data_IF_125427416102
#
_entry.id   IF_125427416102
#
_cell.length_a   1.000
_cell.length_b   1.000
_cell.length_c   1.000
_cell.angle_alpha   90.00
_cell.angle_beta   90.00
_cell.angle_gamma   90.00
#
_symmetry.space_group_name_H-M   'P 1'
#
loop_
_entity.id
_entity.type
_entity.pdbx_description
1 polymer ?
#
# COMPACT_ATOMS: atom_id res chain seq x y z
N UNK A 1 35.77 6.69 -32.77
CA UNK A 1 35.78 6.95 -31.51
C UNK A 1 34.86 7.49 -30.76
N UNK A 2 34.45 9.01 -31.29
CA UNK A 2 33.55 9.77 -30.56
C UNK A 2 32.03 9.15 -30.61
N UNK A 3 31.40 9.05 -31.25
CA UNK A 3 30.05 8.06 -31.73
C UNK A 3 29.63 7.39 -31.04
N UNK A 4 31.00 6.34 -30.55
CA UNK A 4 30.78 5.18 -29.60
C UNK A 4 30.82 5.76 -27.97
N UNK A 5 31.11 6.41 -27.81
CA UNK A 5 31.43 7.26 -26.50
C UNK A 5 30.25 7.64 -26.48
N UNK A 6 29.70 8.49 -27.50
CA UNK A 6 28.32 9.32 -27.14
C UNK A 6 26.82 8.56 -26.93
N UNK A 7 27.00 7.11 -27.66
CA UNK A 7 26.48 6.20 -27.35
C UNK A 7 26.06 5.45 -26.40
N UNK A 8 27.50 5.32 -25.26
CA UNK A 8 27.56 4.97 -24.09
C UNK A 8 27.27 5.56 -23.08
N UNK A 9 27.47 6.54 -22.99
CA UNK A 9 27.19 7.98 -22.31
C UNK A 9 25.56 8.30 -22.34
N UNK A 10 24.84 8.23 -23.40
CA UNK A 10 23.27 7.97 -23.39
C UNK A 10 22.66 7.12 -22.65
N UNK A 11 23.00 5.78 -23.16
CA UNK A 11 22.91 4.72 -22.22
C UNK A 11 22.82 4.94 -20.50
N UNK A 12 23.81 5.52 -20.15
CA UNK A 12 24.10 5.48 -18.88
C UNK A 12 22.99 6.69 -18.27
N UNK A 13 22.94 7.70 -18.86
CA UNK A 13 22.15 8.71 -18.81
C UNK A 13 20.76 8.26 -18.94
N UNK A 14 20.35 7.74 -19.61
CA UNK A 14 18.84 7.24 -20.00
C UNK A 14 18.52 5.88 -18.40
N UNK A 15 19.49 5.30 -18.40
CA UNK A 15 19.22 4.29 -16.87
C UNK A 15 19.50 4.83 -15.83
N UNK A 16 20.09 6.30 -15.68
CA UNK A 16 19.97 6.62 -14.91
C UNK A 16 18.88 7.49 -13.99
N UNK A 17 18.18 8.49 -15.47
CA UNK A 17 16.95 8.80 -15.42
C UNK A 17 15.85 8.44 -15.40
N UNK A 18 15.56 6.72 -15.68
CA UNK A 18 15.12 5.71 -15.37
C UNK A 18 14.90 5.49 -14.25
N UNK A 19 15.74 5.44 -13.05
CA UNK A 19 16.06 4.77 -11.75
C UNK A 19 15.55 5.96 -10.89
N UNK A 20 15.82 7.30 -11.16
CA UNK A 20 15.21 8.20 -10.73
C UNK A 20 13.78 8.31 -11.31
N UNK A 21 13.06 8.22 -11.98
CA UNK A 21 11.69 8.44 -12.57
C UNK A 21 10.99 6.83 -11.35
N UNK A 22 11.37 6.47 -11.75
CA UNK A 22 10.69 4.78 -10.78
C UNK A 22 10.46 5.14 -9.58
N UNK A 23 11.30 5.81 -8.93
CA UNK A 23 11.30 6.12 -7.47
C UNK A 23 10.56 7.51 -7.58
N UNK A 24 10.51 8.24 -8.46
CA UNK A 24 9.23 9.28 -8.30
C UNK A 24 7.78 8.38 -7.97
N UNK A 25 7.63 7.58 -9.18
CA UNK A 25 6.45 6.91 -9.25
C UNK A 25 6.14 6.28 -7.91
N UNK A 26 7.22 5.80 -7.37
CA UNK A 26 7.05 5.10 -6.32
C UNK A 26 6.28 5.90 -5.01
N UNK A 27 6.84 7.14 -5.53
CA UNK A 27 6.67 8.01 -4.15
C UNK A 27 4.96 8.55 -4.80
N UNK A 28 4.11 7.96 -5.16
CA UNK A 28 2.76 8.69 -4.94
C UNK A 28 2.08 10.00 -4.32
N UNK A 29 2.40 9.69 -2.64
CA UNK A 29 2.06 10.50 -1.85
C UNK A 29 2.84 11.77 -2.52
N UNK A 30 3.59 12.01 -2.66
CA UNK A 30 4.74 12.83 -3.18
C UNK A 30 4.71 13.63 -4.15
N UNK A 31 4.21 12.85 -5.33
CA UNK A 31 3.82 13.33 -6.41
C UNK A 31 2.18 13.78 -7.02
N UNK A 32 1.75 13.42 -6.07
CA UNK A 32 0.38 14.01 -6.59
C UNK A 32 -0.18 13.08 -8.28
N UNK A 33 -1.16 12.75 -8.23
CA UNK A 33 -2.21 12.68 -9.39
C UNK A 33 -1.86 12.93 -10.56
N UNK A 34 -1.73 14.25 -11.12
CA UNK A 34 -1.40 14.79 -12.22
C UNK A 34 0.42 14.44 -12.60
N UNK A 35 1.32 14.96 -11.14
CA UNK A 35 2.24 14.82 -12.02
C UNK A 35 2.77 13.44 -11.85
N UNK A 36 2.19 12.18 -11.21
CA UNK A 36 2.65 10.99 -11.17
C UNK A 36 2.61 10.52 -12.64
N UNK A 37 1.14 11.09 -13.52
CA UNK A 37 0.51 10.32 -14.69
C UNK A 37 2.21 11.05 -15.59
N UNK A 38 1.84 11.88 -15.71
CA UNK A 38 3.29 12.93 -16.84
C UNK A 38 4.74 11.98 -16.54
N UNK A 39 5.14 12.18 -14.87
CA UNK A 39 5.88 11.02 -14.60
C UNK A 39 6.12 9.79 -15.42
N UNK A 40 4.79 8.86 -15.57
CA UNK A 40 4.56 7.53 -15.89
C UNK A 40 4.57 7.90 -17.73
N UNK A 41 4.13 9.02 -18.10
CA UNK A 41 4.58 8.69 -19.52
C UNK A 41 5.57 9.08 -20.23
N UNK A 42 6.75 10.01 -19.15
CA UNK A 42 8.34 10.27 -19.47
C UNK A 42 8.96 8.78 -19.41
N UNK A 43 8.68 8.41 -18.25
CA UNK A 43 8.82 6.94 -18.15
C UNK A 43 8.79 5.77 -18.91
N UNK A 44 7.67 5.99 -19.89
CA UNK A 44 7.73 4.83 -20.63
C UNK A 44 8.42 5.19 -22.15
N UNK A 45 8.15 6.59 -22.37
CA UNK A 45 9.12 6.67 -23.37
C UNK A 45 10.68 6.43 -23.09
N UNK A 46 11.13 6.62 -22.07
CA UNK A 46 13.03 6.11 -21.60
C UNK A 46 12.96 4.83 -21.49
N UNK A 47 11.60 3.73 -21.40
CA UNK A 47 11.95 2.26 -21.12
C UNK A 47 11.87 2.15 -22.83
N UNK A 48 11.00 2.80 -23.94
CA UNK A 48 11.49 2.34 -25.61
C UNK A 48 12.67 3.01 -25.76
N UNK A 49 13.06 4.34 -25.20
CA UNK A 49 14.40 4.32 -25.71
C UNK A 49 15.29 3.51 -25.65
N UNK A 50 15.38 3.08 -24.33
CA UNK A 50 15.88 1.71 -23.18
C UNK A 50 15.86 0.71 -24.19
N UNK A 51 14.65 0.49 -24.70
CA UNK A 51 14.95 -0.79 -25.41
C UNK A 51 15.50 -0.59 -26.95
N UNK A 52 15.18 0.47 -27.35
CA UNK A 52 16.01 0.80 -28.75
C UNK A 52 17.52 0.56 -28.94
N UNK A 53 17.79 1.41 -27.94
CA UNK A 53 19.49 1.49 -27.22
C UNK A 53 20.00 0.07 -27.04
N UNK A 54 18.97 -1.30 -27.07
CA UNK A 54 19.06 -2.31 -26.84
C UNK A 54 18.93 -3.31 -27.44
N UNK A 55 18.47 -3.02 -28.29
CA UNK A 55 18.05 -3.75 -29.41
C UNK A 55 18.62 -4.66 -29.73
N UNK A 56 19.79 -4.67 -29.95
CA UNK A 56 20.85 -6.05 -30.06
C UNK A 56 20.48 -7.33 -29.24
N UNK A 57 20.50 -7.01 -27.75
CA UNK A 57 20.24 -7.90 -27.07
C UNK A 57 18.77 -9.13 -27.18
N UNK A 58 18.07 -8.53 -27.94
CA UNK A 58 17.00 -9.08 -28.91
C UNK A 58 17.56 -10.07 -29.60
N UNK A 59 18.13 -9.83 -30.41
CA UNK A 59 19.24 -10.96 -31.53
C UNK A 59 19.68 -11.80 -31.04
N UNK A 60 20.13 -11.24 -29.81
CA UNK A 60 21.19 -12.40 -29.53
C UNK A 60 20.36 -13.73 -28.75
N UNK A 61 19.77 -13.08 -27.93
CA UNK A 61 18.50 -14.05 -27.07
C UNK A 61 18.41 -15.59 -28.38
N UNK A 62 18.00 -15.51 -29.28
CA UNK A 62 17.70 -16.63 -29.84
C UNK A 62 18.97 -17.29 -30.73
N UNK A 63 20.47 -17.22 -30.11
CA UNK A 63 21.62 -17.47 -30.49
C UNK A 63 22.99 -17.94 -29.17
N UNK A 64 22.91 -19.09 -29.56
CA UNK A 64 24.26 -19.41 -28.27
C UNK A 64 23.96 -20.37 -27.04
N UNK A 65 24.76 -20.85 -26.42
CA UNK A 65 24.04 -22.29 -25.02
C UNK A 65 23.50 -21.22 -24.05
N UNK A 66 22.62 -21.46 -23.39
CA UNK A 66 22.22 -20.79 -22.08
C UNK A 66 23.26 -21.23 -21.08
N UNK A 67 23.49 -20.80 -20.14
CA UNK A 67 24.23 -20.55 -19.13
C UNK A 67 22.98 -20.32 -18.12
N UNK A 68 23.36 -21.09 -16.79
CA UNK A 68 22.88 -20.43 -15.44
C UNK A 68 22.54 -18.76 -15.36
N UNK A 69 23.82 -17.75 -15.16
CA UNK A 69 23.36 -16.70 -15.34
C UNK A 69 22.91 -15.98 -16.71
N UNK A 70 22.94 -16.06 -17.68
CA UNK A 70 22.41 -16.28 -19.06
C UNK A 70 20.84 -16.30 -18.85
N UNK A 71 20.26 -17.24 -17.87
CA UNK A 71 18.76 -18.02 -18.30
C UNK A 71 18.05 -16.72 -16.77
N UNK A 72 18.91 -16.85 -16.00
CA UNK A 72 18.55 -16.02 -14.74
C UNK A 72 18.68 -14.39 -15.53
N UNK A 73 19.73 -13.97 -16.11
CA UNK A 73 19.03 -12.18 -16.60
C UNK A 73 18.39 -12.33 -17.29
N UNK A 74 18.17 -13.41 -18.46
CA UNK A 74 17.19 -13.32 -19.29
C UNK A 74 15.63 -13.14 -19.16
N UNK A 75 15.28 -13.97 -17.95
CA UNK A 75 14.02 -14.74 -17.43
C UNK A 75 13.91 -12.85 -16.13
N UNK A 76 14.48 -12.23 -15.65
CA UNK A 76 14.63 -11.17 -15.10
C UNK A 76 13.91 -9.94 -16.06
N UNK A 77 14.74 -9.93 -17.15
CA UNK A 77 14.52 -8.93 -18.24
C UNK A 77 13.81 -8.81 -18.63
N UNK A 78 13.12 -10.38 -19.39
CA UNK A 78 11.76 -10.54 -19.87
C UNK A 78 10.60 -10.05 -19.11
N UNK A 79 10.56 -10.41 -17.53
CA UNK A 79 9.64 -10.58 -16.30
C UNK A 79 9.07 -8.63 -16.28
N UNK A 80 10.46 -8.11 -16.48
CA UNK A 80 10.67 -6.77 -16.08
C UNK A 80 9.99 -5.99 -17.06
N UNK A 81 10.34 -6.49 -18.59
CA UNK A 81 9.80 -5.71 -19.69
C UNK A 81 8.46 -6.15 -19.47
N UNK A 82 8.01 -7.45 -18.95
CA UNK A 82 6.28 -7.60 -19.32
C UNK A 82 5.45 -6.95 -17.87
N UNK A 83 6.06 -6.33 -17.02
CA UNK A 83 5.69 -6.11 -15.43
C UNK A 83 5.34 -4.11 -16.43
N UNK A 84 6.89 -3.89 -16.92
CA UNK A 84 6.55 -2.44 -17.14
C UNK A 84 5.16 -1.94 -18.27
N UNK A 85 5.43 -3.09 -19.30
CA UNK A 85 4.30 -2.76 -20.47
C UNK A 85 2.68 -2.89 -19.46
N UNK A 86 2.62 -3.70 -18.77
CA UNK A 86 1.32 -4.07 -18.46
C UNK A 86 0.73 -3.14 -17.12
N UNK A 87 1.92 -2.62 -16.96
CA UNK A 87 1.94 -1.09 -16.07
C UNK A 87 1.80 -0.15 -16.22
N UNK A 88 2.41 -0.02 -17.58
CA UNK A 88 2.07 1.67 -18.56
C UNK A 88 0.77 1.50 -19.33
N UNK A 89 0.76 0.40 -19.81
CA UNK A 89 -0.91 0.07 -20.27
C UNK A 89 -2.33 0.65 -19.07
N UNK A 90 -1.71 -0.50 -17.88
CA UNK A 90 -2.71 -0.20 -17.34
C UNK A 90 -3.18 1.36 -16.35
N UNK A 91 -1.95 2.23 -16.65
CA UNK A 91 -1.31 3.51 -16.31
C UNK A 91 -2.06 4.27 -17.17
N UNK A 92 -2.15 3.81 -18.79
CA UNK A 92 -2.66 4.76 -19.50
C UNK A 92 -4.28 4.59 -19.36
N UNK A 93 -4.76 3.54 -19.54
CA UNK A 93 -5.87 3.15 -19.83
C UNK A 93 -6.83 3.52 -18.17
N UNK A 94 -5.95 4.22 -17.22
CA UNK A 94 -6.50 4.75 -16.26
C UNK A 94 -5.47 6.43 -15.87
N UNK A 95 -5.63 6.96 -16.95
CA UNK A 95 -5.05 8.30 -17.31
C UNK A 95 -6.18 9.32 -17.69
N UNK A 96 -6.19 10.42 -16.86
CA UNK A 96 -7.38 11.91 -17.03
C UNK A 96 -6.81 12.89 -17.50
N UNK A 97 -5.49 12.98 -17.04
CA UNK A 97 -4.77 14.19 -17.70
C UNK A 97 -3.72 13.70 -18.69
N UNK A 98 -3.20 12.98 -19.11
CA UNK A 98 -2.18 12.67 -19.96
C UNK A 98 -2.41 12.36 -21.58
N UNK A 99 -3.24 11.41 -21.19
CA UNK A 99 -4.07 10.32 -22.44
C UNK A 99 -5.03 10.52 -22.10
N UNK A 100 -6.52 11.29 -21.82
CA UNK A 100 -7.55 10.96 -21.83
C UNK A 100 -8.12 10.16 -22.62
N UNK A 101 -7.90 9.53 -23.82
CA UNK A 101 -8.65 9.19 -24.87
C UNK A 101 -8.18 7.84 -24.69
N UNK A 102 -7.25 7.34 -23.99
CA UNK A 102 -7.36 6.13 -23.19
C UNK A 102 -8.09 5.45 -22.22
N UNK A 103 -8.73 6.65 -21.61
CA UNK A 103 -9.54 6.32 -20.37
C UNK A 103 -10.75 5.13 -20.80
N UNK A 104 -11.14 4.18 -19.91
CA UNK A 104 -12.20 3.42 -19.96
C UNK A 104 -11.68 1.99 -20.88
N UNK A 105 -10.67 2.48 -21.35
CA UNK A 105 -10.25 0.53 -22.52
C UNK A 105 -10.40 -0.96 -21.56
N UNK A 106 -9.89 -0.33 -20.57
CA UNK A 106 -9.99 -1.38 -19.47
C UNK A 106 -10.68 -0.35 -18.26
N UNK A 107 -11.53 -2.05 -17.91
CA UNK A 107 -12.37 -1.99 -16.73
C UNK A 107 -11.44 -1.32 -15.48
N UNK A 108 -11.88 0.17 -14.98
CA UNK A 108 -10.83 0.64 -13.98
C UNK A 108 -10.27 0.23 -12.20
N UNK A 109 -11.43 -0.90 -12.11
CA UNK A 109 -11.02 -1.11 -10.98
C UNK A 109 -9.83 -2.96 -11.36
N UNK A 110 -10.00 -3.10 -12.11
CA UNK A 110 -9.03 -4.01 -12.81
C UNK A 110 -7.78 -3.66 -13.36
N UNK A 111 -7.84 -2.96 -14.22
CA UNK A 111 -6.30 -1.88 -14.16
C UNK A 111 -6.06 -1.38 -13.17
N UNK A 112 -6.62 -0.83 -12.23
CA UNK A 112 -6.01 -0.04 -10.69
C UNK A 112 -5.43 -1.66 -10.04
N UNK A 113 -5.96 -2.92 -9.75
CA UNK A 113 -5.58 -3.69 -9.60
C UNK A 113 -4.28 -4.27 -10.12
N UNK A 114 -4.17 -4.20 -11.01
CA UNK A 114 -2.89 -4.88 -11.93
C UNK A 114 -2.04 -3.41 -12.13
N UNK A 115 -2.14 -2.61 -12.49
CA UNK A 115 -1.32 -1.59 -12.18
C UNK A 115 -0.11 -1.43 -10.68
N UNK A 116 -0.99 -1.53 -9.88
CA UNK A 116 -0.43 -1.61 -8.86
C UNK A 116 0.30 -2.74 -8.15
N UNK A 117 -0.12 -4.05 -8.67
CA UNK A 117 0.52 -4.89 -8.72
C UNK A 117 1.80 -5.49 -9.45
N UNK A 118 1.75 -4.84 -11.13
CA UNK A 118 2.44 -4.97 -11.79
C UNK A 118 3.79 -3.30 -11.77
N UNK A 119 3.24 -2.67 -10.80
CA UNK A 119 4.21 -1.68 -10.56
C UNK A 119 5.01 -1.99 -9.50
N UNK A 120 4.88 -2.85 -8.09
CA UNK A 120 5.36 -2.87 -7.22
C UNK A 120 6.50 -4.42 -7.72
N UNK A 121 5.96 -5.30 -8.42
CA UNK A 121 6.66 -6.22 -9.62
C UNK A 121 7.70 -5.72 -9.99
N UNK A 122 7.33 -4.53 -11.16
CA UNK A 122 8.23 -3.78 -11.86
C UNK A 122 9.68 -3.31 -10.71
N UNK A 123 9.23 -2.84 -9.66
CA UNK A 123 10.50 -2.11 -8.86
C UNK A 123 11.15 -3.00 -8.12
N UNK A 124 10.95 -4.59 -7.48
CA UNK A 124 11.25 -5.70 -7.11
C UNK A 124 12.36 -6.29 -8.28
N UNK A 125 11.78 -6.18 -9.53
CA UNK A 125 12.69 -7.01 -10.90
C UNK A 125 13.80 -5.86 -11.33
N UNK A 126 13.58 -4.34 -10.84
CA UNK A 126 14.54 -3.76 -11.28
C UNK A 126 15.42 -3.72 -10.26
N UNK A 127 15.06 -3.56 -9.14
CA UNK A 127 16.57 -4.19 -8.21
C UNK A 127 17.13 -4.86 -8.39
N UNK A 128 16.34 -6.26 -8.75
CA UNK A 128 17.23 -7.18 -9.15
C UNK A 128 17.90 -6.94 -10.51
N UNK A 129 17.33 -6.39 -11.18
CA UNK A 129 18.57 -6.25 -12.43
C UNK A 129 18.96 -5.39 -12.62
N UNK A 130 19.24 -4.33 -11.56
CA UNK A 130 20.65 -3.12 -11.52
C UNK A 130 21.48 -4.18 -10.48
N UNK A 131 20.76 -4.71 -9.90
CA UNK A 131 21.73 -5.53 -9.19
C UNK A 131 22.66 -6.70 -9.74
N UNK A 132 22.70 -7.37 -10.81
CA UNK A 132 23.20 -8.27 -11.72
C UNK A 132 24.42 -7.36 -12.29
N UNK A 133 24.31 -6.35 -12.52
CA UNK A 133 25.19 -5.29 -13.32
C UNK A 133 26.09 -4.73 -12.24
N UNK A 134 26.15 -5.14 -10.80
CA UNK A 134 26.82 -4.00 -9.69
C UNK A 134 28.41 -5.10 -10.02
N UNK A 135 28.28 -6.23 -9.92
CA UNK A 135 29.59 -6.69 -9.74
C UNK A 135 30.32 -7.22 -10.97
N UNK A 136 29.89 -6.62 -11.80
CA UNK A 136 30.72 -6.18 -13.50
C UNK A 136 31.09 -4.90 -13.39
N UNK A 137 30.16 -3.87 -13.00
CA UNK A 137 30.55 -2.68 -12.37
C UNK A 137 32.19 -2.22 -11.42
N UNK A 138 31.65 -3.26 -10.25
CA UNK A 138 32.43 -3.32 -9.54
C UNK A 138 33.63 -3.69 -9.58
N UNK A 139 34.08 -4.63 -10.53
CA UNK A 139 35.25 -5.13 -10.56
C UNK A 139 35.82 -4.26 -12.21
N UNK A 140 35.46 -2.95 -12.22
CA UNK A 140 35.87 -1.97 -12.88
C UNK A 140 36.92 -1.35 -12.08
N UNK A 141 36.44 -0.64 -10.73
CA UNK A 141 36.67 0.16 -9.63
C UNK A 141 37.76 -0.72 -9.09
N UNK A 142 38.98 0.53 -9.20
CA UNK A 142 39.97 -0.18 -8.11
C UNK A 142 39.58 0.37 -6.96
N UNK A 143 39.06 -0.45 -6.01
CA UNK A 143 38.87 -0.14 -5.12
C UNK A 143 39.97 -1.02 -4.39
N UNK A 144 40.49 -0.46 -2.88
CA UNK A 144 41.04 -1.23 -1.76
C UNK A 144 40.38 -2.10 -1.29
N UNK A 145 40.93 -3.36 -0.78
CA UNK A 145 40.14 -4.55 -0.42
C UNK A 145 39.23 -4.28 1.06
N UNK A 146 39.89 -3.44 2.13
CA UNK A 146 39.27 -2.86 2.84
C UNK A 146 37.83 -2.09 3.04
N UNK A 147 37.82 -0.61 1.65
CA UNK A 147 36.65 0.02 1.47
C UNK A 147 35.79 -1.23 0.74
N UNK A 148 36.23 -1.94 -0.20
CA UNK A 148 35.50 -3.12 -0.53
C UNK A 148 34.64 -4.26 0.99
N UNK A 149 34.96 -4.36 1.43
CA UNK A 149 34.52 -5.17 2.61
C UNK A 149 33.60 -3.77 3.38
N UNK A 150 34.45 -2.88 3.87
CA UNK A 150 33.31 -1.46 4.21
C UNK A 150 31.65 -1.20 3.27
N UNK A 151 32.37 -1.18 2.17
CA UNK A 151 31.01 -1.16 1.07
C UNK A 151 29.94 -2.64 0.89
N UNK A 152 30.60 -3.21 1.57
CA UNK A 152 29.88 -4.53 1.78
C UNK A 152 28.72 -4.80 2.73
N UNK A 153 29.68 -4.23 3.75
CA UNK A 153 28.91 -4.44 5.08
C UNK A 153 27.96 -3.55 5.60
N UNK A 154 28.00 -2.31 4.91
CA UNK A 154 26.92 -1.04 4.78
C UNK A 154 26.05 -1.67 4.25
N UNK A 155 25.77 -1.94 3.08
CA UNK A 155 24.99 -2.29 2.05
C UNK A 155 24.37 -3.53 2.71
N UNK A 156 24.52 -4.82 3.06
CA UNK A 156 24.10 -5.69 4.06
C UNK A 156 23.29 -5.12 5.34
N UNK A 157 23.91 -4.20 5.68
CA UNK A 157 23.02 -3.65 6.83
C UNK A 157 21.70 -2.83 5.86
N UNK A 158 22.02 -2.36 4.91
CA UNK A 158 21.33 -1.63 4.23
C UNK A 158 19.97 -2.63 3.86
N UNK A 159 20.32 -3.16 3.52
CA UNK A 159 19.74 -4.21 2.53
C UNK A 159 18.81 -4.94 3.83
N UNK A 160 18.75 -5.21 4.99
CA UNK A 160 18.41 -5.76 6.09
C UNK A 160 17.30 -4.59 6.50
N UNK A 161 17.44 -3.58 6.82
CA UNK A 161 16.40 -2.73 7.30
C UNK A 161 15.95 -2.04 5.63
N UNK A 162 16.17 -2.22 4.42
CA UNK A 162 15.33 -2.05 3.39
C UNK A 162 14.21 -3.38 3.42
N UNK A 163 14.17 -4.74 3.71
CA UNK A 163 13.47 -5.91 4.08
C UNK A 163 12.66 -5.11 5.07
N UNK A 164 12.88 -5.19 6.57
CA UNK A 164 12.26 -4.63 7.28
C UNK A 164 11.06 -3.44 6.59
N UNK A 165 11.27 -1.75 6.20
CA UNK A 165 10.68 -1.41 5.25
C UNK A 165 9.76 -2.17 4.74
N UNK A 166 10.06 -2.90 3.27
CA UNK A 166 9.85 -3.75 2.54
C UNK A 166 8.21 -4.49 2.94
N UNK A 167 8.87 -4.87 4.44
CA UNK A 167 7.36 -5.78 4.69
C UNK A 167 6.19 -4.50 5.73
N UNK A 168 6.74 -3.68 6.70
CA UNK A 168 6.49 -2.75 7.49
C UNK A 168 5.72 -1.53 6.57
N UNK A 169 5.73 -1.78 4.89
CA UNK A 169 4.94 -0.88 3.93
C UNK A 169 4.16 -2.13 3.33
N UNK A 170 3.73 -2.64 3.64
CA UNK A 170 2.56 -3.98 3.11
C UNK A 170 2.94 -4.35 1.69
N UNK A 171 4.19 -4.20 1.32
CA UNK A 171 4.44 -4.25 -0.53
C UNK A 171 4.57 -5.52 -0.93
N UNK A 172 4.28 -6.73 0.15
CA UNK A 172 3.85 -7.95 -0.22
C UNK A 172 2.29 -8.11 -0.35
N UNK A 173 1.65 -7.66 0.00
CA UNK A 173 -0.15 -7.33 -0.13
C UNK A 173 -0.15 -6.66 -1.52
N UNK A 174 0.27 -5.90 -1.84
CA UNK A 174 0.04 -5.44 -3.08
C UNK A 174 0.71 -6.36 -4.44
N UNK A 175 1.83 -6.87 -3.96
CA UNK A 175 2.41 -8.22 -4.98
C UNK A 175 1.57 -9.23 -5.20
N UNK A 176 0.98 -9.26 -3.62
CA UNK A 176 -0.30 -10.73 -4.35
C UNK A 176 -1.40 -10.21 -4.33
N UNK A 177 -2.21 -9.43 -4.96
CA UNK A 177 -3.03 -8.95 -5.57
C UNK A 177 -3.89 -8.46 -4.29
N UNK A 178 -3.83 -8.93 -3.15
CA UNK A 178 -4.86 -9.08 -1.77
C UNK A 178 -5.21 -7.56 -1.64
N UNK A 179 -4.61 -6.44 -2.23
CA UNK A 179 -5.85 -4.77 -2.00
C UNK A 179 -5.71 -4.17 -3.33
N UNK A 180 -6.50 -3.45 -3.09
CA UNK A 180 -6.89 -2.76 -4.60
C UNK A 180 -6.82 -1.45 -4.08
N UNK A 181 -6.39 -0.84 -3.53
CA UNK A 181 -6.90 0.55 -3.09
C UNK A 181 -5.13 1.07 -2.32
N UNK A 182 -4.47 2.03 -2.48
CA UNK A 182 -2.93 2.23 -1.92
C UNK A 182 -2.98 2.70 -0.56
N UNK A 183 -3.00 2.59 0.82
CA UNK A 183 -3.19 3.17 1.88
C UNK A 183 -1.73 4.18 2.08
N UNK A 184 -1.57 5.30 1.80
CA UNK A 184 -0.84 6.19 1.85
C UNK A 184 -0.60 7.41 2.89
N UNK A 185 0.52 6.95 3.58
CA UNK A 185 0.34 8.25 4.91
C UNK A 185 0.65 9.64 4.07
N UNK A 186 -0.21 10.40 3.74
CA UNK A 186 0.11 12.36 3.64
C UNK A 186 1.07 13.14 4.35
N UNK A 187 0.82 12.47 6.07
CA UNK A 187 1.86 13.66 6.51
C UNK A 187 3.18 13.09 6.90
N UNK A 188 3.55 12.11 6.11
CA UNK A 188 5.19 11.44 6.46
C UNK A 188 5.59 12.60 5.17
N UNK A 189 6.65 12.88 5.59
CA UNK A 189 7.66 13.82 5.05
C UNK A 189 8.27 13.26 3.64
N UNK A 190 7.93 14.00 2.32
CA UNK A 190 8.67 13.29 0.71
C UNK A 190 9.97 12.78 1.18
N UNK A 191 10.46 13.17 1.79
CA UNK A 191 12.27 13.14 1.95
C UNK A 191 12.12 11.69 2.24
N UNK A 192 11.88 11.44 3.01
CA UNK A 192 11.66 10.00 3.96
C UNK A 192 10.83 8.62 3.12
N UNK A 193 9.85 9.55 2.31
CA UNK A 193 9.30 8.20 1.39
C UNK A 193 10.17 8.04 0.36
N UNK A 194 11.23 8.88 0.01
CA UNK A 194 11.95 8.75 -1.26
C UNK A 194 13.18 7.64 -0.92
N UNK A 195 13.80 8.01 0.73
CA UNK A 195 14.59 7.46 1.07
C UNK A 195 14.31 5.78 1.72
N UNK A 196 13.20 5.64 2.11
CA UNK A 196 12.61 4.44 2.11
C UNK A 196 12.91 3.46 0.95
N UNK A 197 12.04 4.41 -0.08
CA UNK A 197 12.32 3.45 -1.63
C UNK A 197 13.61 3.43 -1.96
N UNK A 198 14.55 3.90 -1.78
CA UNK A 198 15.88 3.49 -1.88
C UNK A 198 16.37 2.54 -0.98
N UNK A 199 16.06 2.50 0.42
CA UNK A 199 16.27 1.72 0.87
C UNK A 199 16.23 -0.05 0.20
N UNK A 200 14.26 0.11 0.28
CA UNK A 200 13.56 -0.62 -0.22
C UNK A 200 14.70 -1.80 -1.69
N UNK A 201 14.82 -0.74 -2.68
CA UNK A 201 15.31 -0.71 -3.83
C UNK A 201 16.79 -1.63 -3.65
N UNK A 202 17.61 -1.02 -2.76
CA UNK A 202 18.53 -1.88 -2.26
C UNK A 202 18.72 -2.74 -1.89
N UNK A 203 18.26 -3.25 -1.09
CA UNK A 203 17.27 -4.59 -0.22
C UNK A 203 17.58 -5.73 -1.94
N UNK A 204 16.27 -5.04 -2.91
CA UNK A 204 16.38 -6.02 -3.94
C UNK A 204 17.90 -6.03 -5.00
N UNK A 205 18.88 -4.86 -5.30
CA UNK A 205 20.02 -4.84 -5.98
C UNK A 205 20.87 -5.63 -5.03
N UNK A 206 20.91 -5.70 -3.89
CA UNK A 206 21.46 -6.98 -3.11
C UNK A 206 21.80 -7.74 -3.30
N UNK A 207 20.20 -8.25 -3.24
CA UNK A 207 19.85 -9.89 -3.62
C UNK A 207 20.60 -10.03 -5.12
N UNK A 208 19.92 -9.12 -6.15
CA UNK A 208 20.25 -9.40 -7.35
C UNK A 208 21.74 -9.21 -7.75
N UNK A 209 22.42 -8.67 -7.00
CA UNK A 209 24.31 -8.64 -7.14
C UNK A 209 24.51 -10.02 -6.40
N UNK A 210 23.85 -10.71 -5.32
CA UNK A 210 24.66 -12.14 -4.59
C UNK A 210 24.18 -13.06 -5.53
N UNK A 211 23.05 -12.98 -6.05
CA UNK A 211 22.60 -13.86 -7.17
C UNK A 211 23.47 -13.85 -8.17
N UNK A 212 23.80 -13.05 -9.06
CA UNK A 212 24.57 -12.96 -10.10
C UNK A 212 26.33 -13.60 -9.64
N UNK A 213 26.86 -13.14 -8.80
CA UNK A 213 27.80 -13.74 -7.94
C UNK A 213 27.38 -15.25 -8.31
N UNK A 214 26.99 -15.81 -7.29
CA UNK A 214 26.60 -17.42 -7.30
C UNK A 214 26.54 -18.02 -8.35
N UNK A 215 25.42 -17.64 -9.55
CA UNK A 215 25.74 -17.81 -10.96
C UNK A 215 26.98 -18.42 -11.19
N UNK A 216 27.72 -17.21 -11.53
CA UNK A 216 29.15 -17.17 -12.05
C UNK A 216 30.27 -18.12 -10.86
N UNK A 217 29.80 -17.91 -9.95
CA UNK A 217 31.02 -18.73 -8.93
C UNK A 217 30.32 -20.52 -9.36
N UNK A 218 29.50 -20.50 -9.59
CA UNK A 218 28.60 -22.33 -10.36
C UNK A 218 29.21 -22.16 -11.48
N UNK A 219 29.83 -21.47 -12.30
CA UNK A 219 30.86 -21.64 -13.82
C UNK A 219 31.95 -21.82 -13.56
N UNK A 220 32.74 -21.73 -12.22
CA UNK A 220 34.01 -22.20 -12.40
C UNK A 220 34.19 -23.64 -11.64
N UNK A 221 35.77 -23.77 -12.66
CA UNK A 221 36.38 -25.08 -12.25
C UNK A 221 36.07 -25.86 -10.81
N UNK A 222 36.38 -27.08 -10.37
CA UNK A 222 35.83 -27.56 -9.28
C UNK A 222 37.00 -27.17 -8.01
N UNK A 223 38.31 -26.56 -8.85
CA UNK A 223 39.62 -26.22 -7.70
C UNK A 223 39.02 -24.61 -6.98
N UNK A 224 38.62 -24.28 -7.85
CA UNK A 224 37.76 -22.66 -7.08
C UNK A 224 36.93 -22.88 -6.61
N UNK A 225 36.03 -23.76 -6.01
CA UNK A 225 34.49 -23.78 -5.82
C UNK A 225 34.26 -22.99 -3.94
N UNK A 226 36.11 -23.08 -3.57
CA UNK A 226 35.92 -22.97 -2.14
C UNK A 226 34.51 -21.88 -1.86
N UNK A 227 33.74 -20.62 -1.99
CA UNK A 227 33.34 -19.63 -1.56
C UNK A 227 32.19 -19.65 -2.37
N UNK A 228 31.27 -20.98 -2.75
CA UNK A 228 30.06 -21.38 -3.66
C UNK A 228 29.10 -20.67 -3.09
N UNK A 229 28.38 -21.23 -1.60
CA UNK A 229 27.59 -20.53 -0.95
C UNK A 229 27.52 -19.33 -0.33
N UNK A 230 29.00 -18.54 -0.43
CA UNK A 230 28.53 -17.51 0.51
C UNK A 230 28.03 -16.34 -0.03
N UNK A 231 27.70 -16.38 -0.89
CA UNK A 231 26.69 -15.40 -1.73
C UNK A 231 25.27 -15.68 -1.09
N UNK A 232 24.87 -17.16 -0.76
CA UNK A 232 23.40 -17.38 0.11
C UNK A 232 24.00 -17.04 1.17
N UNK A 233 24.46 -17.44 1.95
CA UNK A 233 24.48 -17.16 3.33
C UNK A 233 24.71 -15.60 3.31
N UNK A 234 24.97 -14.34 2.73
CA UNK A 234 24.85 -12.87 2.44
C UNK A 234 23.13 -12.95 2.23
N UNK A 235 23.04 -13.46 1.57
CA UNK A 235 21.25 -13.16 1.83
C UNK A 235 20.26 -13.59 2.59
N UNK A 236 20.55 -14.64 2.94
CA UNK A 236 20.23 -15.04 4.35
C UNK A 236 19.96 -14.24 5.75
N UNK A 237 21.55 -13.77 5.93
CA UNK A 237 22.15 -13.01 6.90
C UNK A 237 20.88 -11.56 6.69
N UNK A 238 20.94 -11.36 5.32
CA UNK A 238 20.29 -9.81 5.30
C UNK A 238 18.51 -10.32 5.51
N UNK A 239 17.90 -11.51 5.36
CA UNK A 239 17.01 -11.91 5.83
C UNK A 239 16.55 -11.77 6.63
N UNK A 240 17.17 -12.96 7.40
CA UNK A 240 17.02 -12.50 9.05
C UNK A 240 17.29 -11.49 9.85
N UNK A 241 17.79 -10.51 9.48
CA UNK A 241 18.03 -9.05 9.80
C UNK A 241 16.71 -8.29 9.64
N UNK A 242 16.24 -8.49 8.51
CA UNK A 242 15.08 -7.90 8.06
C UNK A 242 13.82 -8.56 9.06
N UNK A 243 14.01 -9.76 9.09
CA UNK A 243 13.01 -10.24 10.32
C UNK A 243 12.73 -9.96 11.24
N UNK A 244 14.24 -10.25 12.09
CA UNK A 244 14.59 -9.83 13.55
C UNK A 244 14.04 -8.58 13.57
N UNK A 245 14.46 -7.43 13.07
CA UNK A 245 14.16 -5.85 13.35
C UNK A 245 12.64 -5.54 13.21
N UNK A 246 11.99 -6.54 12.18
CA UNK A 246 10.44 -6.39 12.19
C UNK A 246 9.83 -7.25 13.18
N UNK A 247 10.33 -8.37 13.54
CA UNK A 247 9.54 -8.62 15.43
C UNK A 247 10.26 -7.92 16.30
N UNK A 248 11.52 -7.25 16.29
CA UNK A 248 11.84 -6.18 17.40
C UNK A 248 10.64 -5.23 17.14
N UNK A 249 10.42 -3.95 16.29
CA UNK A 249 9.70 -3.37 16.03
C UNK A 249 8.48 -3.27 15.74
N UNK A 250 8.06 -4.49 15.72
CA UNK A 250 6.58 -4.52 15.91
C UNK A 250 5.92 -4.58 16.95
N UNK A 251 6.28 -4.63 18.07
CA UNK A 251 5.75 -4.45 19.31
C UNK A 251 5.84 -2.81 20.15
N UNK A 252 6.89 -2.16 19.31
CA UNK A 252 6.85 -0.85 19.53
C UNK A 252 5.26 0.04 18.52
N UNK A 253 5.52 -0.91 17.54
CA UNK A 253 4.04 -0.33 16.97
C UNK A 253 2.47 -0.77 17.62
N UNK A 254 2.58 -1.57 18.56
CA UNK A 254 1.20 -1.89 19.79
C UNK A 254 1.21 -0.82 20.98
N UNK A 255 2.13 -0.24 20.73
CA UNK A 255 2.12 0.88 22.32
C UNK A 255 2.30 2.60 21.57
N UNK A 256 2.37 2.38 20.68
CA UNK A 256 2.33 4.20 19.94
C UNK A 256 1.25 4.47 19.73
N UNK A 257 -0.02 3.77 20.30
CA UNK A 257 -1.48 4.12 20.29
C UNK A 257 -1.88 3.62 21.97
N UNK A 258 -0.91 3.53 23.04
CA UNK A 258 -1.36 3.30 23.74
C UNK A 258 -0.62 4.14 24.89
N UNK A 259 0.11 5.23 24.91
CA UNK A 259 -0.16 5.66 26.26
C UNK A 259 -0.25 7.50 26.16
N UNK A 260 -1.71 7.76 26.14
CA UNK A 260 -2.23 9.08 26.92
C UNK A 260 -3.31 8.56 27.74
N UNK A 261 -3.24 8.63 28.96
CA UNK A 261 -4.38 8.83 29.86
C UNK A 261 -5.30 7.80 29.80
N UNK A 262 -6.02 7.75 31.03
CA UNK A 262 -6.82 7.08 32.12
C UNK A 262 -7.23 5.73 31.82
N UNK A 263 -6.38 5.28 33.07
CA UNK A 263 -6.54 4.30 33.56
C UNK A 263 -6.34 4.15 35.13
N UNK A 264 -7.04 5.22 35.96
CA UNK A 264 -6.87 4.95 37.73
C UNK A 264 -8.30 5.11 38.06
N UNK A 265 -9.35 4.23 38.21
CA UNK A 265 -10.22 5.07 39.28
C UNK A 265 -10.31 3.44 40.05
N UNK A 266 -10.37 3.55 41.20
CA UNK A 266 -10.62 2.47 42.10
C UNK A 266 -9.96 1.36 42.85
N UNK A 267 -9.28 1.39 43.60
CA UNK A 267 -9.84 1.06 44.52
C UNK A 267 -8.55 1.58 45.90
N UNK A 268 -9.32 2.31 46.72
CA UNK A 268 -8.81 2.01 48.08
C UNK A 268 -9.67 2.64 49.33
N UNK A 269 -10.26 1.73 50.61
CA UNK A 269 -10.15 2.73 51.74
C UNK A 269 -11.68 3.52 52.28
N UNK A 270 -12.40 2.46 53.15
CA UNK A 270 -13.28 2.67 53.50
C UNK A 270 -12.68 3.41 54.78
N UNK A 271 -12.90 4.50 55.72
CA UNK A 271 -13.39 4.91 57.13
C UNK A 271 -13.57 6.40 57.66
N UNK A 272 -15.12 6.33 57.84
CA UNK A 272 -15.55 7.20 59.15
C UNK A 272 -14.58 9.05 58.72
N UNK A 273 -16.35 9.63 59.17
CA UNK A 273 -15.79 10.76 60.13
C UNK A 273 -16.60 12.04 59.34
N UNK A 274 -17.83 12.15 59.19
CA UNK A 274 -19.06 13.24 60.20
C UNK A 274 -18.63 15.11 59.70
N UNK A 275 -20.13 15.33 59.18
CA UNK A 275 -20.29 16.52 60.03
C UNK A 275 -20.83 17.83 58.89
N UNK A 276 -22.26 18.19 59.38
CA UNK A 276 -22.87 19.69 59.07
C UNK A 276 -23.20 19.75 57.73
N UNK A 277 -24.30 19.84 57.51
CA UNK A 277 -25.77 20.26 56.69
C UNK A 277 -25.72 21.75 57.80
N UNK A 278 -26.43 22.85 57.50
CA UNK A 278 -27.87 23.12 57.07
C UNK A 278 -28.54 24.24 55.82
N UNK A 279 -29.40 23.66 54.95
CA UNK A 279 -30.80 24.19 54.65
C UNK A 279 -30.85 25.52 54.29
N UNK A 280 -31.44 25.13 53.11
CA UNK A 280 -32.94 26.31 52.80
C UNK A 280 -34.07 24.94 52.45
N UNK A 281 -35.19 25.50 52.77
CA UNK A 281 -36.39 24.62 52.45
C UNK A 281 -37.10 25.63 51.09
N UNK A 282 -37.67 24.33 50.41
CA UNK A 282 -38.99 24.50 50.88
C UNK A 282 -40.08 23.47 49.53
N UNK A 283 -41.20 22.96 50.31
CA UNK A 283 -41.88 22.07 49.56
C UNK A 283 -43.09 23.04 48.90
N UNK A 284 -43.27 22.67 47.17
CA UNK A 284 -44.91 22.17 47.17
C UNK A 284 -44.85 21.19 46.05
N UNK A 285 -46.12 21.17 46.61
CA UNK A 285 -46.28 19.78 45.96
C UNK A 285 -48.01 19.98 44.73
N UNK A 286 -47.57 19.39 43.39
CA UNK A 286 -49.01 19.23 42.63
C UNK A 286 -48.50 18.40 41.46
N UNK A 287 -48.62 16.64 41.49
CA UNK A 287 -49.75 16.08 40.39
C UNK A 287 -49.30 16.15 38.58
N UNK A 288 -48.83 15.16 37.87
CA UNK A 288 -48.77 14.91 36.74
C UNK A 288 -49.84 15.47 36.06
N UNK A 289 -49.35 15.86 35.07
CA UNK A 289 -50.08 15.53 33.31
C UNK A 289 -49.08 15.60 32.32
N UNK A 290 -49.13 14.83 31.63
CA UNK A 290 -48.03 13.94 30.28
C UNK A 290 -48.40 15.42 29.41
N UNK A 291 -47.14 15.40 28.35
CA UNK A 291 -46.61 15.17 27.39
C UNK A 291 -45.57 16.17 26.99
N UNK A 292 -44.03 16.05 27.08
CA UNK A 292 -42.85 16.19 26.99
C UNK A 292 -42.66 15.48 25.57
N UNK A 293 -42.71 15.70 24.57
CA UNK A 293 -42.27 15.42 23.11
C UNK A 293 -40.54 15.12 23.86
N UNK A 294 -40.21 14.26 22.79
CA UNK A 294 -38.59 13.89 23.16
C UNK A 294 -37.80 14.56 22.25
N UNK A 295 -36.92 15.38 22.92
CA UNK A 295 -36.32 16.70 22.10
C UNK A 295 -35.22 15.22 21.33
N UNK A 296 -35.04 15.53 20.03
CA UNK A 296 -34.19 14.56 18.92
C UNK A 296 -33.05 15.35 19.22
N UNK A 297 -32.41 15.82 20.16
CA UNK A 297 -30.93 16.41 20.56
C UNK A 297 -30.40 15.93 21.31
N UNK A 298 -30.78 14.83 22.06
CA UNK A 298 -29.55 14.14 23.01
C UNK A 298 -29.43 13.02 22.74
N UNK A 299 -29.29 12.18 21.55
CA UNK A 299 -28.61 10.74 21.37
C UNK A 299 -27.06 10.92 21.26
N UNK A 300 -26.64 10.66 22.27
CA UNK A 300 -25.39 10.97 22.33
C UNK A 300 -24.40 9.71 21.73
N UNK A 301 -25.05 9.18 20.39
CA UNK A 301 -24.65 7.97 19.60
C UNK A 301 -23.64 8.75 18.99
N UNK A 302 -22.36 9.91 18.47
CA UNK A 302 -21.86 9.57 17.50
C UNK A 302 -21.74 10.32 16.35
N UNK A 303 -23.10 10.20 16.16
CA UNK A 303 -23.84 10.37 14.62
C UNK A 303 -23.85 12.34 14.20
N UNK A 304 -23.91 12.25 13.02
CA UNK A 304 -23.82 13.89 12.40
C UNK A 304 -25.15 14.09 12.25
N UNK A 305 -25.79 14.96 12.12
CA UNK A 305 -27.20 15.52 11.69
C UNK A 305 -27.22 16.62 10.61
N UNK A 306 -27.59 15.58 9.48
CA UNK A 306 -27.49 16.46 7.86
C UNK A 306 -28.63 16.79 7.81
N UNK A 307 -28.86 18.40 7.47
CA UNK A 307 -30.31 18.82 7.01
C UNK A 307 -30.67 18.20 5.86
N UNK A 308 -32.20 18.03 6.05
CA UNK A 308 -32.51 17.75 4.51
C UNK A 308 -32.61 18.73 3.38
N UNK A 309 -32.53 18.46 2.07
CA UNK A 309 -31.97 19.22 1.04
C UNK A 309 -32.63 18.90 -0.44
N UNK A 310 -31.99 19.33 -0.97
CA UNK A 310 -31.71 19.31 -2.99
C UNK A 310 -30.44 19.43 -3.11
N UNK A 311 -30.34 18.52 -3.71
CA UNK A 311 -28.08 18.48 -4.12
C UNK A 311 -28.17 17.99 -5.77
N UNK A 312 -27.37 18.24 -6.54
CA UNK A 312 -27.03 17.83 -7.68
C UNK A 312 -26.08 16.79 -7.40
N UNK A 313 -26.51 15.42 -7.81
CA UNK A 313 -25.96 13.89 -7.38
C UNK A 313 -24.93 13.93 -9.05
N UNK A 314 -23.99 13.26 -9.05
CA UNK A 314 -23.57 12.84 -9.92
C UNK A 314 -22.24 14.05 -10.35
N UNK A 315 -21.53 14.01 -11.68
CA UNK A 315 -20.36 14.46 -11.90
C UNK A 315 -20.94 15.24 -12.86
N UNK A 316 -19.66 16.27 -13.64
CA UNK A 316 -19.92 16.88 -14.49
C UNK A 316 -19.33 16.01 -15.71
N UNK A 317 -20.36 16.30 -16.82
CA UNK A 317 -19.45 15.63 -18.30
C UNK A 317 -17.60 16.12 -18.20
N UNK A 318 -17.08 16.99 -17.82
CA UNK A 318 -15.71 17.10 -17.80
C UNK A 318 -15.06 16.65 -16.71
N UNK A 319 -15.65 15.91 -15.79
CA UNK A 319 -14.68 15.54 -14.50
C UNK A 319 -14.09 14.15 -15.33
N UNK A 320 -12.54 14.25 -14.69
CA UNK A 320 -12.07 12.97 -15.17
C UNK A 320 -12.52 12.26 -14.40
N UNK A 321 -12.62 10.81 -14.54
CA UNK A 321 -12.56 9.69 -13.79
C UNK A 321 -14.29 9.22 -13.94
N UNK A 322 -15.20 10.26 -14.67
CA UNK A 322 -16.37 9.82 -14.76
C UNK A 322 -16.82 8.85 -15.60
N UNK A 323 -17.58 7.57 -14.49
CA UNK A 323 -18.27 6.80 -15.36
C UNK A 323 -19.91 6.78 -15.50
N UNK A 324 -20.27 5.80 -17.00
CA UNK A 324 -21.52 6.49 -17.15
C UNK A 324 -22.85 6.83 -16.74
N UNK A 325 -22.80 6.40 -15.31
CA UNK A 325 -23.65 6.22 -14.29
C UNK A 325 -24.01 7.48 -13.51
N UNK A 326 -23.00 8.55 -13.41
CA UNK A 326 -22.76 9.42 -12.61
C UNK A 326 -23.19 11.18 -13.81
N UNK A 327 -24.50 10.36 -13.73
CA UNK A 327 -25.04 11.61 -14.58
C UNK A 327 -25.68 12.61 -13.92
N UNK A 328 -25.85 13.96 -14.05
CA UNK A 328 -25.91 14.92 -13.07
C UNK A 328 -27.25 14.77 -12.85
N UNK A 329 -28.49 14.87 -11.74
CA UNK A 329 -29.33 15.14 -11.62
C UNK A 329 -29.95 15.54 -9.91
N UNK A 330 -30.83 15.80 -10.02
CA UNK A 330 -31.52 16.82 -8.53
C UNK A 330 -31.90 15.39 -7.48
N UNK A 331 -31.36 15.67 -6.47
CA UNK A 331 -31.72 14.57 -5.64
C UNK A 331 -32.67 15.27 -4.58
N UNK A 332 -33.26 15.26 -3.81
CA UNK A 332 -34.33 15.48 -2.67
C UNK A 332 -34.18 14.56 -1.84
N UNK A 333 -33.30 14.47 -0.18
CA UNK A 333 -33.33 14.16 0.89
C UNK A 333 -33.78 14.60 2.42
N UNK A 334 -34.74 13.82 2.95
CA UNK A 334 -35.16 14.26 4.28
C UNK A 334 -33.53 14.75 5.24
N UNK A 335 -34.29 14.94 6.01
CA UNK A 335 -32.73 15.12 7.34
C UNK A 335 -32.57 13.77 7.95
N UNK A 336 -31.57 13.29 7.96
CA UNK A 336 -30.67 12.01 8.71
C UNK A 336 -29.70 12.24 9.39
N UNK A 337 -29.20 11.34 10.35
CA UNK A 337 -28.12 11.31 10.86
C UNK A 337 -27.29 10.00 9.98
N UNK A 338 -25.75 10.34 10.18
CA UNK A 338 -25.06 9.48 9.66
C UNK A 338 -23.49 9.63 10.49
N UNK A 339 -23.02 8.16 10.33
CA UNK A 339 -21.82 7.90 10.95
C UNK A 339 -20.51 9.36 10.42
N UNK A 340 -19.81 9.67 10.98
CA UNK A 340 -18.78 10.85 10.71
C UNK A 340 -17.85 9.91 10.22
N UNK A 341 -17.36 8.59 10.42
CA UNK A 341 -16.51 7.59 9.86
C UNK A 341 -16.77 6.19 9.63
N UNK A 342 -16.20 5.84 8.95
CA UNK A 342 -16.43 3.85 8.36
C UNK A 342 -16.79 3.00 9.66
N UNK A 343 -17.78 2.56 9.72
CA UNK A 343 -17.37 1.13 10.84
C UNK A 343 -16.29 0.29 11.23
N UNK A 344 -15.91 0.51 12.33
CA UNK A 344 -14.35 -0.14 12.64
C UNK A 344 -14.47 -1.51 13.21
N UNK A 345 -13.30 -2.27 12.78
CA UNK A 345 -13.19 -3.51 13.19
C UNK A 345 -13.61 -4.09 14.68
N UNK A 346 -13.29 -3.26 15.32
CA UNK A 346 -13.74 -3.48 16.86
C UNK A 346 -14.82 -3.11 16.76
N UNK A 347 -16.06 -2.47 16.54
CA UNK A 347 -17.61 -2.18 16.87
C UNK A 347 -18.44 -3.00 15.71
N UNK A 348 -17.66 -3.65 14.45
CA UNK A 348 -18.24 -5.00 13.62
C UNK A 348 -17.86 -6.11 14.33
N UNK A 349 -16.42 -6.03 15.12
CA UNK A 349 -16.70 -7.51 15.44
C UNK A 349 -17.00 -7.40 17.14
N UNK A 350 -17.47 -6.64 18.10
CA UNK A 350 -18.19 -6.05 18.82
C UNK A 350 -19.65 -6.71 18.58
N UNK A 351 -20.42 -6.35 17.48
CA UNK A 351 -21.81 -7.12 17.05
C UNK A 351 -22.36 -8.09 16.49
N UNK A 352 -20.94 -8.62 16.04
CA UNK A 352 -21.10 -10.14 15.07
C UNK A 352 -20.24 -10.82 15.31
N UNK A 353 -19.43 -10.59 16.36
CA UNK A 353 -18.63 -11.64 16.91
C UNK A 353 -17.51 -12.07 15.87
N UNK A 354 -17.46 -11.33 14.17
CA UNK A 354 -16.34 -11.72 13.55
C UNK A 354 -15.56 -11.18 12.72
N UNK A 355 -14.22 -10.97 13.31
CA UNK A 355 -13.16 -10.23 12.52
C UNK A 355 -12.77 -10.40 10.42
N UNK A 356 -13.29 -10.22 9.93
CA UNK A 356 -12.95 -11.21 8.60
C UNK A 356 -11.55 -10.60 7.97
N UNK A 357 -11.29 -9.16 8.22
CA UNK A 357 -10.17 -8.06 7.69
C UNK A 357 -9.12 -8.85 7.93
N UNK A 358 -8.74 -8.73 6.74
CA UNK A 358 -7.25 -9.17 6.05
C UNK A 358 -5.91 -8.57 6.67
N UNK A 359 -6.63 -6.78 7.18
CA UNK A 359 -5.97 -5.66 8.06
C UNK A 359 -6.28 -5.77 9.25
N UNK A 360 -5.28 -5.87 10.08
CA UNK A 360 -5.74 -5.28 11.68
C UNK A 360 -5.01 -4.62 12.50
N UNK A 361 -6.42 -3.79 12.86
CA UNK A 361 -5.91 -2.90 13.81
C UNK A 361 -7.59 -1.85 14.00
N UNK A 362 -7.73 -2.20 15.69
CA UNK A 362 -9.26 -1.79 15.80
C UNK A 362 -10.04 -0.51 15.53
N UNK A 363 -9.45 0.19 15.14
CA UNK A 363 -9.67 2.02 14.14
C UNK A 363 -9.58 1.61 12.98
N UNK A 364 -9.18 0.57 12.53
CA UNK A 364 -9.33 0.43 10.87
C UNK A 364 -10.92 0.02 10.42
N UNK A 365 -10.82 0.64 9.14
CA UNK A 365 -12.43 0.30 8.95
C UNK A 365 -12.46 -1.01 8.94
N UNK A 366 -13.79 -1.80 8.71
CA UNK A 366 -13.95 -2.78 8.71
C UNK A 366 -14.32 -3.16 7.21
N UNK A 367 -13.44 -4.48 6.74
CA UNK A 367 -13.47 -4.66 5.14
C UNK A 367 -13.55 -6.50 4.74
N UNK A 368 -13.85 -7.09 3.81
CA UNK A 368 -14.10 -7.77 3.41
C UNK A 368 -15.16 -8.86 3.59
N UNK A 369 -16.74 -7.52 4.09
CA UNK A 369 -17.82 -8.27 4.27
C UNK A 369 -18.56 -7.69 2.83
N UNK A 370 -19.34 -8.86 3.02
CA UNK A 370 -20.86 -8.42 2.08
C UNK A 370 -21.50 -7.60 2.28
N UNK A 371 -22.52 -7.04 1.26
CA UNK A 371 -23.31 -6.66 1.53
C UNK A 371 -24.45 -6.67 2.71
N UNK A 372 -24.50 -8.35 2.25
CA UNK A 372 -25.86 -8.50 3.44
C UNK A 372 -25.07 -8.52 4.86
N UNK A 373 -23.83 -8.61 5.24
CA UNK A 373 -22.99 -8.69 6.21
C UNK A 373 -23.34 -6.89 6.67
N UNK A 374 -22.99 -6.24 6.25
CA UNK A 374 -23.66 -5.02 6.57
C UNK A 374 -24.78 -4.34 7.10
N UNK A 375 -25.64 -5.43 6.51
CA UNK A 375 -27.50 -5.44 6.63
C UNK A 375 -27.43 -5.59 7.95
N UNK A 376 -26.95 -6.93 8.00
CA UNK A 376 -26.77 -7.70 9.44
C UNK A 376 -26.61 -6.79 10.61
N UNK A 377 -25.14 -6.04 10.54
CA UNK A 377 -24.56 -4.85 11.30
C UNK A 377 -25.39 -4.27 11.58
N UNK A 378 -25.71 -3.22 10.50
CA UNK A 378 -27.05 -2.78 10.34
C UNK A 378 -28.50 -2.71 11.55
N UNK A 379 -29.18 -4.05 11.44
CA UNK A 379 -30.00 -4.12 12.54
C UNK A 379 -29.47 -4.54 13.54
N UNK A 380 -28.00 -5.40 13.64
CA UNK A 380 -27.47 -5.63 15.09
C UNK A 380 -27.00 -4.22 15.71
N UNK A 381 -26.77 -2.91 15.59
CA UNK A 381 -26.22 -1.89 16.05
C UNK A 381 -28.10 -1.28 16.08
N UNK A 382 -28.65 -0.96 15.23
CA UNK A 382 -30.46 -0.78 15.87
C UNK A 382 -30.98 -1.43 17.28
N UNK A 383 -30.32 -2.68 17.15
CA UNK A 383 -31.22 -3.87 18.98
C UNK A 383 -30.30 -3.31 19.66
N UNK A 384 -29.06 -2.67 19.71
CA UNK A 384 -28.56 -2.42 21.07
C UNK A 384 -28.78 -1.07 21.21
N UNK A 385 -28.90 -0.43 20.39
CA UNK A 385 -30.07 1.20 20.55
C UNK A 385 -31.17 1.53 20.84
N UNK A 386 -31.75 -0.11 21.17
CA UNK A 386 -32.97 -0.58 21.10
C UNK A 386 -34.09 0.84 20.01
N UNK A 387 -33.40 0.53 18.84
CA UNK A 387 -34.17 1.13 17.84
C UNK A 387 -35.26 -0.15 17.45
N UNK A 388 -36.26 0.42 16.09
CA UNK A 388 -36.61 -0.92 14.89
C UNK A 388 -35.62 -1.20 14.22
N UNK A 389 -35.46 -2.56 13.77
CA UNK A 389 -34.56 -2.56 12.63
C UNK A 389 -35.14 -2.13 11.38
N UNK A 390 -34.05 -2.09 11.05
CA UNK A 390 -34.76 -1.02 9.56
C UNK A 390 -34.32 -2.20 8.67
N UNK A 391 -33.97 -3.67 8.40
CA UNK A 391 -34.18 -4.72 7.14
C UNK A 391 -34.72 -5.45 7.84
N UNK A 392 -35.38 -5.90 7.10
CA UNK A 392 -36.05 -7.90 7.13
C UNK A 392 -35.40 -8.48 6.22
N UNK A 393 -34.68 -9.57 6.52
CA UNK A 393 -33.83 -10.71 6.35
C UNK A 393 -35.02 -11.71 6.42
N UNK A 394 -35.15 -11.93 5.37
CA UNK A 394 -36.17 -13.49 4.84
C UNK A 394 -34.66 -14.51 4.41
N UNK A 395 -34.59 -15.37 4.76
CA UNK A 395 -33.48 -16.70 4.54
C UNK A 395 -34.36 -17.11 3.80
N UNK A 396 -33.63 -17.46 2.23
CA UNK A 396 -34.32 -18.22 1.20
C UNK A 396 -33.93 -18.85 1.68
N UNK A 397 -34.75 -20.10 0.89
CA UNK A 397 -35.22 -21.43 0.27
C UNK A 397 -34.11 -21.31 -0.52
N UNK A 398 -33.13 -22.54 -0.59
CA UNK A 398 -32.51 -22.43 -1.79
C UNK A 398 -33.64 -22.59 -2.96
N UNK A 399 -32.88 -21.48 -4.24
CA UNK A 399 -33.85 -21.71 -5.17
C UNK A 399 -34.64 -20.52 -5.73
N UNK A 400 -35.30 -19.48 -5.21
CA UNK A 400 -35.72 -18.49 -5.24
C UNK A 400 -35.03 -17.00 -5.08
N UNK A 401 -34.50 -16.26 -5.89
CA UNK A 401 -34.46 -14.95 -6.07
C UNK A 401 -35.42 -14.24 -5.76
N UNK A 402 -35.46 -13.60 -4.86
CA UNK A 402 -36.33 -12.31 -5.23
C UNK A 402 -35.58 -11.14 -4.43
N UNK A 403 -35.81 -9.83 -5.27
CA UNK A 403 -34.94 -8.55 -4.86
C UNK A 403 -35.32 -7.76 -4.07
#
# INVERSE_FOLDING_TARGET
MQRKQNTMMLRRVVDVCMTVLLLCLMAYQVTGEEAHEWIGMGMTVLVIVHQILNRRWYGAMFKGKYHAYRILTTVINVSLLVSFAMTAFCGMAMSGYAVPFLYGMAKVSFARRVHMSMSHWAFVLMGLHLGMHIPVMAAKLKLSERMKMFFSAVLFCAAGFGLFLFIRNGMTDYLLFRVQFAFLDYDKLGALVIFENILMLLFWAFVGAQAGIFCRNSQKNDKEKKNQLLPVIYIMGAVILGLVLNMVFSDESRQGFVDTGWNDSQETGSEEGGVSDPAVTNEDHRTADSSVKADPSEIQDGFVLIDGGTFLMGSPESENWRIDDEVQHDVKVSSYYIDPFETTQEEYTRLTGSDPGSFKGDRLPVEIISWFDAVVFANAKSEEAGLTPAYTVTETVPGQEVF
#
